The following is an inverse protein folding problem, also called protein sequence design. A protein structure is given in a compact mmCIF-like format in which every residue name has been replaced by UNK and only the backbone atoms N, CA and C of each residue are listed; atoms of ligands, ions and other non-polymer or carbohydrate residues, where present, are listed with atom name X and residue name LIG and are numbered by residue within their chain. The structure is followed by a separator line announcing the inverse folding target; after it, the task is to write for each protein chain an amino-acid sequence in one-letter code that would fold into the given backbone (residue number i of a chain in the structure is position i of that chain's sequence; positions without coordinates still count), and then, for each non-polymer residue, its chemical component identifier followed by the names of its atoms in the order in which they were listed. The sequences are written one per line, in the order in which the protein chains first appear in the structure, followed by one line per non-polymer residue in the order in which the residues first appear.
data_IF_764697473733
#
_entry.id   IF_764697473733
#
_cell.length_a   1.000
_cell.length_b   1.000
_cell.length_c   1.000
_cell.angle_alpha   90.00
_cell.angle_beta   90.00
_cell.angle_gamma   90.00
#
_symmetry.space_group_name_H-M   'P 1'
#
loop_
_entity.id
_entity.type
_entity.pdbx_description
1 polymer ?
#
# COMPACT_ATOMS: atom_id res chain seq x y z
N UNK A 1 -2.89 2.10 19.77
CA UNK A 1 -2.12 1.46 18.28
C UNK A 1 -1.56 2.86 17.66
N UNK A 2 -2.65 3.80 16.99
CA UNK A 2 -2.37 4.97 16.32
C UNK A 2 -2.01 5.83 16.93
N UNK A 3 -1.98 6.22 18.37
CA UNK A 3 -1.54 7.18 19.01
C UNK A 3 0.22 7.03 19.01
N UNK A 4 0.44 5.70 19.94
CA UNK A 4 2.23 5.21 19.79
C UNK A 4 2.65 5.47 18.53
N UNK A 5 2.08 5.13 17.19
CA UNK A 5 2.80 5.11 16.16
C UNK A 5 3.03 6.53 15.59
N UNK A 6 1.94 7.27 15.67
CA UNK A 6 2.56 9.02 15.95
C UNK A 6 3.43 9.47 16.52
N UNK A 7 3.22 9.14 17.92
CA UNK A 7 4.22 9.75 18.71
C UNK A 7 5.84 9.01 18.21
N UNK A 8 6.20 7.63 17.88
CA UNK A 8 6.89 7.33 17.33
C UNK A 8 7.26 7.92 15.88
N UNK A 9 6.78 8.19 14.79
CA UNK A 9 7.48 8.96 14.11
C UNK A 9 7.66 10.19 13.60
N UNK A 10 7.19 10.89 14.88
CA UNK A 10 7.15 12.26 15.41
C UNK A 10 8.62 12.49 15.98
N UNK A 11 9.08 11.36 17.26
CA UNK A 11 9.86 11.38 17.55
C UNK A 11 11.53 10.95 16.53
N UNK A 12 10.87 10.14 15.56
CA UNK A 12 12.36 9.57 14.64
C UNK A 12 12.28 10.70 13.72
N UNK A 13 11.09 11.64 13.63
CA UNK A 13 11.85 12.80 12.45
C UNK A 13 11.84 14.12 13.10
N UNK A 14 12.23 14.29 14.35
CA UNK A 14 12.66 15.44 15.28
C UNK A 14 11.67 16.15 15.35
N UNK A 15 10.29 16.16 15.57
CA UNK A 15 9.59 17.19 15.58
C UNK A 15 8.75 17.27 17.02
N UNK A 16 8.94 16.04 17.85
CA UNK A 16 9.20 16.24 19.02
C UNK A 16 10.04 15.26 19.94
N UNK A 17 10.16 15.85 21.41
CA UNK A 17 11.38 14.73 22.20
C UNK A 17 10.48 14.10 23.06
N UNK A 18 11.26 12.94 23.13
CA UNK A 18 10.70 12.19 24.70
C UNK A 18 10.76 13.01 26.14
N UNK A 19 10.93 13.40 26.31
CA UNK A 19 10.73 14.86 27.88
C UNK A 19 9.47 15.45 27.26
N UNK A 20 9.37 15.75 25.88
CA UNK A 20 8.16 16.73 25.95
C UNK A 20 6.49 15.75 25.71
N UNK A 21 7.13 14.39 25.09
CA UNK A 21 5.55 13.31 25.26
C UNK A 21 5.35 13.18 26.92
N UNK A 22 7.07 13.11 27.66
CA UNK A 22 6.52 12.52 28.69
C UNK A 22 5.77 13.77 30.13
N UNK A 23 6.19 14.89 29.41
CA UNK A 23 5.25 15.97 30.34
C UNK A 23 4.64 16.73 29.84
N UNK A 24 4.23 16.20 28.43
CA UNK A 24 2.59 17.03 27.70
C UNK A 24 3.80 18.72 27.55
N UNK A 25 4.35 19.12 27.58
CA UNK A 25 5.03 20.28 27.69
C UNK A 25 6.12 20.20 26.92
N UNK A 26 5.74 21.88 25.79
CA UNK A 26 7.10 21.73 24.84
C UNK A 26 8.40 22.03 25.70
N UNK A 27 9.33 21.79 25.66
CA UNK A 27 10.46 21.86 26.16
C UNK A 27 11.62 22.60 25.26
N UNK A 28 11.10 22.41 23.78
CA UNK A 28 12.32 22.16 22.53
C UNK A 28 11.51 23.56 21.39
N UNK A 29 12.37 24.17 20.57
CA UNK A 29 11.74 25.18 19.89
C UNK A 29 11.34 23.87 18.77
N UNK A 30 10.13 24.31 18.02
CA UNK A 30 9.58 23.99 17.18
C UNK A 30 10.34 23.78 15.61
N UNK A 31 10.55 22.16 15.64
CA UNK A 31 11.53 22.00 14.12
C UNK A 31 10.50 22.52 12.80
N UNK A 32 11.37 23.43 12.29
CA UNK A 32 10.49 23.98 10.59
C UNK A 32 10.03 22.52 9.41
N UNK A 33 8.89 22.64 9.40
CA UNK A 33 8.49 21.88 8.51
C UNK A 33 7.79 22.72 6.97
N UNK A 34 8.48 21.72 6.45
CA UNK A 34 8.23 22.45 4.48
C UNK A 34 6.90 23.15 4.49
N UNK A 35 5.55 21.52 4.91
CA UNK A 35 4.51 22.39 4.87
C UNK A 35 3.37 22.11 5.91
N UNK A 36 2.85 23.54 6.01
CA UNK A 36 1.46 23.53 7.27
C UNK A 36 0.35 23.46 7.01
N UNK A 37 -0.50 22.71 7.33
CA UNK A 37 -1.78 22.57 6.85
C UNK A 37 -2.75 23.17 7.91
N UNK A 38 -2.81 24.83 7.23
CA UNK A 38 -3.80 25.71 7.99
C UNK A 38 -4.97 25.24 8.43
N UNK A 39 -5.53 25.55 9.55
CA UNK A 39 -6.64 25.53 10.35
C UNK A 39 -7.94 25.60 9.10
N UNK A 40 -8.14 26.79 8.70
CA UNK A 40 -9.15 27.49 7.36
C UNK A 40 -9.16 27.09 6.26
N UNK A 41 -7.98 25.41 5.78
CA UNK A 41 -7.52 24.91 4.66
C UNK A 41 -8.35 23.47 4.74
N UNK A 42 -8.17 23.02 5.85
CA UNK A 42 -8.65 21.04 6.52
C UNK A 42 -10.13 20.65 5.67
N UNK A 43 -11.29 21.70 5.64
CA UNK A 43 -12.19 21.08 5.25
C UNK A 43 -12.36 20.89 3.40
N UNK A 44 -11.29 22.40 2.73
CA UNK A 44 -10.79 22.37 1.58
C UNK A 44 -10.23 20.94 1.16
N UNK A 45 -9.18 20.80 1.79
CA UNK A 45 -8.57 19.62 1.70
C UNK A 45 -8.78 17.90 2.07
N UNK A 46 -9.71 18.27 2.85
CA UNK A 46 -10.63 16.58 3.41
C UNK A 46 -11.35 16.55 2.42
N UNK A 47 -12.30 17.56 1.75
CA UNK A 47 -13.12 17.87 0.41
C UNK A 47 -12.66 17.00 -0.83
N UNK A 48 -11.52 17.18 -1.20
CA UNK A 48 -10.70 17.02 -2.28
C UNK A 48 -9.57 15.92 -2.44
N UNK A 49 -9.62 15.51 -0.84
CA UNK A 49 -8.98 14.04 -1.03
C UNK A 49 -7.41 14.02 -1.66
N UNK A 50 -7.04 12.91 -1.75
CA UNK A 50 -5.98 12.62 -2.03
C UNK A 50 -5.50 11.57 -3.01
N UNK A 51 -5.87 11.55 -4.14
CA UNK A 51 -6.14 10.47 -5.25
C UNK A 51 -4.52 9.65 -5.63
N UNK A 52 -4.19 8.36 -6.07
CA UNK A 52 -3.66 7.79 -5.92
C UNK A 52 -3.07 7.65 -7.56
N UNK A 53 -3.81 7.83 -8.08
CA UNK A 53 -3.72 7.51 -9.88
C UNK A 53 -2.66 8.81 -10.06
N UNK A 54 -1.69 8.27 -11.07
CA UNK A 54 -0.73 8.89 -12.05
C UNK A 54 -0.47 8.42 -13.09
N UNK A 55 -0.42 9.21 -14.09
CA UNK A 55 0.85 8.54 -15.37
C UNK A 55 0.82 7.61 -15.47
N UNK A 56 0.52 6.61 -16.44
CA UNK A 56 1.06 5.96 -16.73
C UNK A 56 2.92 5.98 -17.14
N UNK A 57 4.02 4.98 -17.09
CA UNK A 57 5.12 5.63 -17.81
C UNK A 57 5.86 4.56 -18.65
N UNK A 58 4.49 3.42 -18.54
CA UNK A 58 4.95 2.39 -19.86
C UNK A 58 3.34 1.60 -19.87
N UNK A 59 3.28 0.51 -20.90
CA UNK A 59 1.98 0.17 -21.04
C UNK A 59 1.98 -0.90 -19.87
N UNK A 60 0.82 -1.20 -19.45
CA UNK A 60 0.53 -2.17 -18.54
C UNK A 60 1.22 -3.89 -19.32
N UNK A 61 1.86 -4.55 -18.63
CA UNK A 61 2.29 -5.57 -18.95
C UNK A 61 1.47 -6.87 -19.10
N UNK A 62 0.25 -7.00 -18.21
CA UNK A 62 -1.04 -7.93 -18.32
C UNK A 62 -2.22 -7.48 -18.70
N UNK A 63 -2.76 -8.49 -19.64
CA UNK A 63 -4.07 -8.06 -20.13
C UNK A 63 -5.60 -8.97 -19.29
N UNK A 64 -6.85 -8.23 -18.91
CA UNK A 64 -7.72 -8.52 -18.33
C UNK A 64 -7.76 -10.62 -19.43
N UNK A 65 -8.00 -11.37 -18.21
CA UNK A 65 -7.98 -12.70 -18.41
C UNK A 65 -6.96 -12.92 -18.47
N UNK A 66 -5.92 -12.58 -18.20
CA UNK A 66 -4.38 -13.50 -18.18
C UNK A 66 -3.89 -14.04 -16.58
N UNK A 67 -3.79 -15.04 -17.09
CA UNK A 67 -3.23 -15.94 -15.67
C UNK A 67 -1.79 -15.23 -15.48
N UNK A 68 -1.67 -14.96 -14.32
CA UNK A 68 -0.57 -14.33 -13.45
C UNK A 68 0.04 -15.20 -12.08
N UNK A 69 1.03 -14.92 -11.56
CA UNK A 69 1.54 -15.62 -10.28
C UNK A 69 1.76 -14.65 -9.79
N UNK A 70 1.46 -14.36 -8.51
CA UNK A 70 1.80 -13.82 -7.27
C UNK A 70 3.37 -14.16 -7.00
N UNK A 71 4.34 -12.53 -6.68
CA UNK A 71 6.15 -13.04 -6.08
C UNK A 71 5.40 -14.26 -4.89
N UNK A 72 6.61 -14.67 -4.84
CA UNK A 72 7.11 -15.27 -3.57
C UNK A 72 8.41 -14.68 -2.89
N UNK A 73 7.86 -14.03 -1.66
CA UNK A 73 9.09 -13.49 -1.19
C UNK A 73 8.55 -12.92 -0.02
N UNK A 74 9.75 -13.15 1.07
CA UNK A 74 9.12 -12.31 2.29
C UNK A 74 9.87 -11.08 2.02
N UNK A 75 9.33 -9.76 2.61
CA UNK A 75 10.25 -8.19 2.54
C UNK A 75 10.05 -7.62 3.66
N UNK A 76 11.30 -7.17 4.43
CA UNK A 76 11.90 -6.61 6.36
C UNK A 76 10.71 -4.99 6.32
N UNK A 77 10.39 -4.86 5.24
CA UNK A 77 9.52 -3.34 4.96
C UNK A 77 7.97 -3.35 4.82
N UNK A 78 7.43 -2.49 4.99
CA UNK A 78 5.46 -2.41 4.56
C UNK A 78 5.65 -3.05 2.99
N UNK A 79 4.65 -3.91 3.01
CA UNK A 79 4.04 -4.65 1.74
C UNK A 79 2.71 -4.63 1.68
N UNK A 80 2.11 -4.16 0.78
CA UNK A 80 0.71 -3.96 0.19
C UNK A 80 0.33 -5.83 -0.31
N UNK A 81 1.36 -6.64 -0.53
CA UNK A 81 1.10 -7.83 -0.62
C UNK A 81 0.77 -8.80 0.31
N UNK A 82 -0.10 -9.45 0.23
CA UNK A 82 -1.06 -10.50 1.51
C UNK A 82 -0.09 -11.47 1.19
N UNK A 83 0.57 -12.31 2.26
CA UNK A 83 0.97 -13.51 2.61
C UNK A 83 0.13 -14.70 2.25
N UNK A 84 -1.52 -14.60 2.09
CA UNK A 84 -2.04 -15.76 2.02
C UNK A 84 -2.25 -15.88 0.40
N UNK A 85 -2.02 -15.13 -0.60
CA UNK A 85 -2.03 -15.12 -1.99
C UNK A 85 -0.10 -15.35 -2.61
N UNK A 86 0.64 -14.89 -1.65
CA UNK A 86 2.17 -15.14 -1.95
C UNK A 86 2.66 -16.77 -2.63
N UNK A 87 2.89 -16.75 -4.05
CA UNK A 87 3.52 -18.03 -4.92
C UNK A 87 1.67 -18.26 -5.43
N UNK A 88 0.69 -17.71 -5.34
CA UNK A 88 -0.45 -18.58 -5.73
C UNK A 88 -0.73 -17.82 -7.11
N UNK A 89 -1.63 -19.24 -7.77
CA UNK A 89 -2.08 -18.22 -9.36
C UNK A 89 -2.99 -17.90 -9.41
N UNK A 90 -3.18 -16.69 -9.77
CA UNK A 90 -4.83 -15.44 -9.85
C UNK A 90 -5.06 -16.05 -11.55
N UNK A 91 -6.03 -14.86 -11.90
CA UNK A 91 -6.10 -14.03 -13.22
C UNK A 91 -6.87 -12.54 -13.06
N UNK A 92 -6.47 -12.26 -14.05
CA UNK A 92 -6.46 -10.52 -14.13
C UNK A 92 -8.21 -10.19 -14.60
N UNK A 93 -8.67 -9.87 -13.52
CA UNK A 93 -10.19 -9.17 -13.51
C UNK A 93 -10.28 -8.06 -14.21
N UNK A 94 -9.26 -7.13 -13.73
CA UNK A 94 -9.55 -5.56 -13.76
C UNK A 94 -8.23 -4.70 -13.75
N UNK A 95 -7.86 -3.54 -14.75
CA UNK A 95 -6.72 -2.81 -14.82
C UNK A 95 -7.37 -1.38 -14.41
N UNK A 96 -6.77 -1.29 -12.82
CA UNK A 96 -7.01 0.35 -12.38
C UNK A 96 -6.45 1.37 -13.03
N UNK A 97 -5.50 1.34 -13.92
CA UNK A 97 -4.10 2.28 -14.01
C UNK A 97 -2.95 2.12 -13.57
N UNK A 98 -2.54 3.17 -13.52
CA UNK A 98 -1.12 3.54 -12.58
C UNK A 98 -1.09 4.45 -11.33
N UNK A 99 -0.81 3.53 -10.27
CA UNK A 99 -1.30 4.50 -8.56
C UNK A 99 0.18 4.04 -8.26
N UNK A 100 0.42 5.13 -7.15
CA UNK A 100 1.06 5.28 -5.94
C UNK A 100 1.32 4.12 -6.27
N UNK A 101 3.11 3.57 -5.66
CA UNK A 101 3.23 2.39 -5.59
C UNK A 101 3.49 2.29 -3.40
N UNK A 102 3.24 1.69 -2.92
CA UNK A 102 2.85 1.67 -1.47
C UNK A 102 3.64 1.60 -0.86
N UNK A 103 4.52 0.54 -1.06
CA UNK A 103 5.55 -0.23 -0.95
C UNK A 103 6.71 0.71 -0.60
N UNK A 104 6.97 1.44 -1.79
CA UNK A 104 8.17 2.27 -2.03
C UNK A 104 7.34 3.66 -1.14
N UNK A 105 6.55 4.40 -1.30
CA UNK A 105 6.07 5.73 -0.45
C UNK A 105 6.07 5.92 1.14
N UNK A 106 5.83 4.35 1.48
CA UNK A 106 5.85 3.81 2.89
C UNK A 106 6.92 4.13 3.11
N UNK A 107 7.93 4.28 2.33
CA UNK A 107 9.80 3.67 2.85
C UNK A 107 9.94 5.43 2.55
N UNK A 108 9.54 6.06 2.27
CA UNK A 108 10.02 7.59 1.70
C UNK A 108 11.05 7.89 0.47
N UNK A 109 10.84 6.82 -0.02
CA UNK A 109 11.74 6.20 -1.63
C UNK A 109 11.33 6.77 -2.74
N UNK A 110 9.56 7.67 -2.49
CA UNK A 110 8.93 8.46 -3.52
C UNK A 110 7.85 7.39 -4.03
N UNK A 111 7.01 8.06 -4.92
CA UNK A 111 5.63 7.36 -5.26
C UNK A 111 5.85 6.32 -5.88
N UNK A 112 6.62 6.23 -6.80
CA UNK A 112 7.13 5.35 -8.28
C UNK A 112 5.78 4.26 -8.47
N UNK A 113 4.87 5.02 -9.03
CA UNK A 113 3.98 4.68 -9.62
C UNK A 113 3.91 3.39 -10.62
N UNK A 114 3.12 2.77 -10.17
CA UNK A 114 3.09 1.18 -11.46
C UNK A 114 1.62 0.78 -11.30
N UNK A 115 1.18 0.21 -12.96
CA UNK A 115 0.22 -0.43 -12.69
C UNK A 115 -0.51 -1.04 -11.78
N UNK A 116 -1.97 -1.25 -11.55
CA UNK A 116 -2.51 -1.57 -10.60
C UNK A 116 -3.57 -2.90 -10.96
N UNK A 117 -3.71 -3.75 -10.50
CA UNK A 117 -4.35 -4.99 -11.25
C UNK A 117 -5.28 -5.90 -10.10
N UNK A 118 -6.67 -5.84 -10.48
CA UNK A 118 -7.52 -7.34 -9.23
C UNK A 118 -7.06 -7.85 -10.02
N UNK A 119 -6.61 -8.58 -9.06
CA UNK A 119 -6.55 -10.23 -9.27
C UNK A 119 -7.51 -11.55 -8.66
N UNK A 120 -8.18 -12.43 -9.50
CA UNK A 120 -9.06 -12.93 -8.77
C UNK A 120 -8.17 -14.33 -8.48
N UNK A 121 -8.45 -14.92 -7.14
CA UNK A 121 -7.86 -16.22 -7.22
C UNK A 121 -9.12 -17.10 -6.70
N UNK A 122 -9.15 -18.35 -7.44
CA UNK A 122 -9.95 -19.65 -6.63
C UNK A 122 -10.08 -20.07 -5.23
N UNK A 123 -10.72 -20.17 -4.08
CA UNK A 123 -10.77 -20.98 -3.03
C UNK A 123 -9.68 -22.45 -3.00
N UNK A 124 -9.63 -22.74 -3.57
CA UNK A 124 -8.87 -24.12 -3.89
C UNK A 124 -7.83 -23.96 -4.03
N UNK A 125 -6.95 -23.14 -5.24
CA UNK A 125 -5.56 -22.38 -5.10
C UNK A 125 -5.35 -21.91 -4.14
N UNK A 126 -5.62 -20.68 -2.98
CA UNK A 126 -5.58 -20.94 -1.80
C UNK A 126 -5.56 -21.09 -0.34
N UNK A 127 -6.33 -22.46 -0.67
CA UNK A 127 -6.81 -22.95 1.10
C UNK A 127 -6.77 -24.45 0.65
N UNK A 128 -6.34 -25.18 -0.75
CA UNK A 128 -6.07 -26.43 -1.20
C UNK A 128 -7.55 -26.85 -1.54
N UNK A 129 -7.11 -28.56 -1.72
CA UNK A 129 -8.70 -29.16 -2.55
C UNK A 129 -9.11 -29.72 -1.16
N UNK A 130 -8.37 -29.46 0.57
CA UNK A 130 -9.20 -29.60 1.70
C UNK A 130 -9.92 -29.16 2.46
N UNK A 131 -10.15 -27.97 1.94
CA UNK A 131 -11.26 -26.91 2.57
C UNK A 131 -12.66 -27.24 2.25
N UNK A 132 -13.26 -27.36 3.11
CA UNK A 132 -14.69 -26.92 2.59
C UNK A 132 -15.35 -26.34 1.35
N UNK A 133 -15.58 -26.58 0.52
CA UNK A 133 -15.87 -25.21 -1.01
C UNK A 133 -16.85 -24.95 -0.73
N UNK A 134 -16.64 -23.52 -0.45
CA UNK A 134 -17.76 -22.56 -0.69
C UNK A 134 -17.93 -21.79 -1.94
N UNK A 135 -17.34 -22.29 -3.39
CA UNK A 135 -16.99 -21.41 -4.49
C UNK A 135 -17.22 -20.33 -4.05
N UNK A 136 -15.98 -20.10 -3.35
CA UNK A 136 -15.97 -18.58 -2.74
C UNK A 136 -14.19 -18.41 -4.27
N UNK A 137 -14.30 -17.18 -4.39
CA UNK A 137 -13.48 -15.91 -5.05
C UNK A 137 -12.77 -14.97 -4.21
N UNK A 138 -11.48 -14.70 -4.43
CA UNK A 138 -10.71 -13.43 -3.50
C UNK A 138 -10.22 -12.48 -4.27
N UNK A 139 -10.69 -11.14 -4.47
CA UNK A 139 -9.88 -10.39 -5.28
C UNK A 139 -9.29 -9.53 -4.37
N UNK A 140 -7.67 -9.38 -5.03
CA UNK A 140 -6.49 -8.57 -4.44
C UNK A 140 -6.55 -8.00 -5.67
N UNK A 141 -5.99 -6.68 -4.65
CA UNK A 141 -5.42 -5.61 -5.77
C UNK A 141 -3.65 -5.32 -5.47
N UNK A 142 -3.17 -5.74 -6.58
CA UNK A 142 -1.89 -5.95 -6.72
C UNK A 142 -1.14 -5.15 -7.83
N UNK A 143 0.24 -4.18 -7.39
CA UNK A 143 0.37 -3.66 -8.31
C UNK A 143 1.73 -4.30 -9.10
N UNK A 144 1.65 -4.34 -9.91
CA UNK A 144 2.14 -5.02 -11.45
C UNK A 144 3.87 -5.26 -11.15
N UNK A 145 4.71 -4.97 -10.05
CA UNK A 145 6.05 -5.66 -9.37
C UNK A 145 5.53 -6.76 -8.35
N UNK A 146 4.49 -7.01 -8.04
CA UNK A 146 3.79 -8.32 -7.70
C UNK A 146 3.69 -9.34 -8.10
N UNK A 147 3.82 -9.42 -9.49
CA UNK A 147 3.16 -10.21 -10.58
C UNK A 147 4.21 -10.56 -11.76
N UNK A 148 4.25 -11.69 -11.79
CA UNK A 148 4.71 -12.49 -12.54
C UNK A 148 4.20 -13.32 -14.10
N UNK A 149 4.28 -13.55 -15.05
CA UNK A 149 3.35 -14.38 -15.95
C UNK A 149 3.48 -16.13 -15.07
N UNK A 150 1.88 -16.54 -15.24
CA UNK A 150 2.35 -17.77 -14.88
C UNK A 150 2.24 -18.82 -16.02
N UNK A 151 3.75 -19.55 -15.41
CA UNK A 151 4.03 -20.37 -16.84
C UNK A 151 2.49 -21.28 -16.53
#
# INVERSE_FOLDING_TARGET
IWLGALEQLMLQRGQVFADEIASGQMHHPAAPVARVLQAANVPAVLAKGSGTERPASAPARFAVGQAVRMHLGRVDHHTRLPAYVQGKRGTIEHIHGAHVFADANAQGLGEQPQWLYTVVFDEAELWGDAAPRQNLAVSVDAWESYLEPAA
#
